data_IF_897586352390
#
_entry.id   IF_897586352390
#
_cell.length_a   1.000
_cell.length_b   1.000
_cell.length_c   1.000
_cell.angle_alpha   90.00
_cell.angle_beta   90.00
_cell.angle_gamma   90.00
#
_symmetry.space_group_name_H-M   'P 1'
#
loop_
_entity.id
_entity.type
_entity.pdbx_description
1 polymer ?
#
# COMPACT_ATOMS: atom_id res chain seq x y z
N UNK A 1 1.16 5.73 -21.26
CA UNK A 1 1.28 4.93 -22.64
C UNK A 1 0.97 3.72 -22.88
N UNK A 2 -0.36 3.20 -23.47
CA UNK A 2 -0.38 1.81 -23.21
C UNK A 2 -0.23 0.86 -24.48
N UNK A 3 0.42 -0.09 -23.94
CA UNK A 3 0.91 -1.06 -24.99
C UNK A 3 -0.07 -2.39 -25.07
N UNK A 4 -0.44 -2.93 -26.00
CA UNK A 4 -0.93 -4.70 -26.60
C UNK A 4 -0.18 -5.36 -26.95
N UNK A 5 -0.16 -6.18 -26.87
CA UNK A 5 1.31 -7.75 -27.17
C UNK A 5 0.18 -8.94 -27.03
N UNK A 6 1.08 -9.86 -27.43
CA UNK A 6 0.33 -11.46 -27.62
C UNK A 6 1.10 -12.36 -26.97
N UNK A 7 0.42 -13.01 -26.08
CA UNK A 7 1.34 -14.02 -24.86
C UNK A 7 0.76 -15.57 -24.54
N UNK A 8 1.52 -16.20 -24.63
CA UNK A 8 1.12 -17.79 -24.90
C UNK A 8 0.95 -17.77 -22.73
N UNK A 9 0.30 -18.66 -22.86
CA UNK A 9 -0.26 -19.07 -21.24
C UNK A 9 1.40 -19.94 -20.46
N UNK A 10 1.42 -19.29 -19.44
CA UNK A 10 2.36 -19.83 -18.65
C UNK A 10 3.90 -19.07 -18.97
N UNK A 11 3.97 -18.64 -20.36
CA UNK A 11 5.69 -18.40 -20.69
C UNK A 11 5.65 -16.45 -20.74
N UNK A 12 6.98 -16.22 -20.55
CA UNK A 12 7.70 -15.24 -19.86
C UNK A 12 7.84 -14.51 -21.24
N UNK A 13 7.20 -13.04 -21.23
CA UNK A 13 7.37 -12.51 -22.37
C UNK A 13 8.04 -10.99 -21.76
N UNK A 14 9.03 -10.10 -22.62
CA UNK A 14 9.68 -8.69 -22.12
C UNK A 14 8.43 -8.07 -22.95
N UNK A 15 8.11 -6.97 -21.84
CA UNK A 15 7.46 -5.98 -22.39
C UNK A 15 8.18 -4.63 -22.98
N UNK A 16 8.94 -4.40 -22.24
CA UNK A 16 10.08 -3.19 -22.58
C UNK A 16 11.25 -3.40 -21.41
N UNK A 17 11.92 -2.28 -21.30
CA UNK A 17 13.32 -1.93 -20.61
C UNK A 17 13.01 -0.51 -21.05
N UNK A 18 13.85 -0.11 -19.71
CA UNK A 18 14.24 1.51 -19.37
C UNK A 18 15.75 1.97 -19.45
N UNK A 19 16.62 2.27 -20.40
CA UNK A 19 17.89 2.52 -20.32
C UNK A 19 17.95 4.37 -19.76
N UNK A 20 18.63 4.37 -18.57
CA UNK A 20 18.55 5.67 -18.08
C UNK A 20 20.43 5.95 -17.90
N UNK A 21 20.84 7.37 -19.01
CA UNK A 21 22.42 7.97 -18.52
C UNK A 21 21.86 9.15 -17.81
N UNK A 22 22.59 8.92 -16.76
CA UNK A 22 22.80 10.02 -15.78
C UNK A 22 24.15 10.42 -15.76
N UNK A 23 24.80 12.09 -16.54
CA UNK A 23 26.22 12.60 -16.54
C UNK A 23 26.46 13.61 -15.71
N UNK A 24 26.60 13.54 -14.21
CA UNK A 24 27.51 14.50 -13.41
C UNK A 24 28.67 15.02 -13.39
N UNK A 25 28.95 16.27 -13.85
CA UNK A 25 30.42 17.02 -13.47
C UNK A 25 30.28 17.82 -12.10
N UNK A 26 31.20 17.45 -11.49
CA UNK A 26 31.15 18.33 -10.34
C UNK A 26 32.66 18.74 -10.36
N UNK A 27 32.90 20.41 -10.38
CA UNK A 27 34.06 20.98 -10.01
C UNK A 27 34.49 21.82 -8.80
N UNK A 28 35.11 21.54 -7.96
CA UNK A 28 35.37 21.68 -6.60
C UNK A 28 36.94 23.09 -6.82
N UNK A 29 37.10 23.31 -6.17
CA UNK A 29 38.70 24.06 -5.47
C UNK A 29 38.39 25.69 -5.32
N UNK A 30 39.77 26.19 -5.25
CA UNK A 30 40.10 27.29 -3.98
C UNK A 30 39.65 28.41 -5.11
N UNK A 31 38.44 29.28 -4.48
CA UNK A 31 38.23 30.89 -5.28
C UNK A 31 39.41 31.53 -6.21
N UNK A 32 39.37 32.16 -6.67
CA UNK A 32 40.47 32.93 -7.67
C UNK A 32 41.72 32.35 -7.75
N UNK A 33 42.43 31.16 -7.16
CA UNK A 33 42.96 30.33 -7.68
C UNK A 33 43.25 29.32 -8.25
N UNK A 34 41.47 29.10 -8.56
CA UNK A 34 41.36 28.33 -9.54
C UNK A 34 41.59 28.28 -11.48
N UNK A 35 41.51 29.89 -11.27
CA UNK A 35 40.77 30.11 -12.87
C UNK A 35 42.30 30.33 -13.62
N UNK A 36 43.15 30.69 -12.70
CA UNK A 36 45.16 30.83 -13.63
C UNK A 36 45.37 30.26 -14.21
N UNK A 37 45.14 30.11 -15.81
CA UNK A 37 45.33 29.33 -17.04
C UNK A 37 46.61 28.17 -17.04
N UNK A 38 47.97 28.54 -15.88
CA UNK A 38 48.94 28.18 -15.80
C UNK A 38 48.67 26.96 -14.66
N UNK A 39 48.40 27.40 -13.34
CA UNK A 39 48.40 26.81 -12.37
C UNK A 39 46.74 26.26 -11.74
N UNK A 40 45.57 26.74 -12.33
CA UNK A 40 44.47 26.81 -11.73
C UNK A 40 43.91 24.96 -11.34
N UNK A 41 44.73 24.32 -12.22
CA UNK A 41 44.89 22.99 -12.39
C UNK A 41 44.90 21.89 -10.84
N UNK A 42 46.18 22.49 -10.43
CA UNK A 42 46.49 22.26 -9.02
C UNK A 42 45.63 22.45 -8.11
N UNK A 43 44.86 23.59 -8.44
CA UNK A 43 44.11 24.14 -6.92
C UNK A 43 42.45 24.00 -7.11
N UNK A 44 42.30 23.03 -8.11
CA UNK A 44 41.18 22.58 -8.35
C UNK A 44 40.92 21.07 -8.88
N UNK A 45 39.59 20.46 -8.42
CA UNK A 45 39.43 19.36 -8.60
C UNK A 45 37.72 18.99 -9.61
N UNK A 46 38.55 18.26 -10.42
CA UNK A 46 36.75 17.76 -11.24
C UNK A 46 36.65 16.74 -11.15
N UNK A 47 35.64 16.24 -11.05
CA UNK A 47 34.94 14.57 -10.75
C UNK A 47 33.65 14.34 -11.59
N UNK A 48 33.95 13.77 -12.49
CA UNK A 48 33.30 13.35 -13.16
C UNK A 48 32.57 11.71 -13.20
N UNK A 49 31.14 12.27 -12.92
CA UNK A 49 30.51 10.91 -12.75
C UNK A 49 29.48 10.23 -13.64
N UNK A 50 29.23 9.07 -13.64
CA UNK A 50 28.45 8.49 -15.23
C UNK A 50 28.00 7.22 -14.19
N UNK A 51 26.46 7.18 -14.26
CA UNK A 51 25.64 6.25 -13.75
C UNK A 51 24.73 5.84 -15.00
N UNK A 52 24.99 4.71 -15.41
CA UNK A 52 23.97 3.49 -15.82
C UNK A 52 22.97 3.13 -15.31
N UNK A 53 21.48 2.87 -15.36
CA UNK A 53 20.96 2.28 -14.72
C UNK A 53 19.54 1.56 -16.19
N UNK A 54 20.20 0.68 -16.30
CA UNK A 54 19.34 -0.60 -16.58
C UNK A 54 17.64 -1.57 -15.80
N UNK A 55 16.15 -1.15 -16.30
CA UNK A 55 15.91 -1.79 -16.41
C UNK A 55 14.72 -2.89 -17.03
N UNK A 56 14.34 -3.71 -16.42
CA UNK A 56 13.54 -4.23 -17.51
C UNK A 56 12.27 -5.17 -17.01
N UNK A 57 11.47 -5.26 -17.65
CA UNK A 57 9.94 -5.44 -17.39
C UNK A 57 9.22 -6.50 -17.94
N UNK A 58 9.24 -8.06 -17.24
CA UNK A 58 8.80 -9.25 -17.81
C UNK A 58 7.51 -9.83 -17.01
N UNK A 59 6.67 -10.31 -17.69
CA UNK A 59 5.49 -10.78 -17.56
C UNK A 59 5.39 -12.14 -17.85
N UNK A 60 3.98 -12.81 -17.43
CA UNK A 60 4.11 -13.95 -17.37
C UNK A 60 2.70 -14.68 -17.23
N UNK A 61 1.61 -14.62 -18.40
CA UNK A 61 0.41 -14.72 -18.15
C UNK A 61 -0.30 -16.11 -17.49
N UNK A 62 -1.05 -16.37 -17.00
CA UNK A 62 -1.70 -17.73 -16.65
C UNK A 62 -2.88 -17.28 -17.02
N UNK A 63 -3.76 -18.57 -17.23
CA UNK A 63 -5.30 -18.82 -18.14
C UNK A 63 -5.86 -19.72 -16.74
N UNK A 64 -6.26 -19.02 -15.70
CA UNK A 64 -7.32 -19.90 -14.80
C UNK A 64 -8.41 -21.00 -15.42
N UNK A 65 -8.99 -21.99 -15.75
CA UNK A 65 -10.01 -22.48 -15.76
C UNK A 65 -10.97 -22.27 -15.20
N UNK A 66 -11.94 -22.10 -15.04
CA UNK A 66 -12.87 -22.48 -13.78
C UNK A 66 -13.57 -23.80 -13.96
N UNK A 67 -13.28 -24.33 -12.70
CA UNK A 67 -13.52 -25.82 -12.63
C UNK A 67 -15.20 -25.80 -12.51
N UNK A 68 -15.81 -26.74 -13.87
CA UNK A 68 -17.23 -26.63 -14.32
C UNK A 68 -18.24 -26.01 -13.63
N UNK A 69 -18.91 -24.85 -13.43
CA UNK A 69 -19.76 -24.66 -12.76
C UNK A 69 -20.88 -25.72 -13.12
N UNK A 70 -21.47 -26.45 -11.71
CA UNK A 70 -22.75 -27.36 -12.15
C UNK A 70 -23.04 -28.21 -12.00
N UNK A 71 -21.53 -29.27 -11.27
CA UNK A 71 -21.39 -30.73 -11.09
C UNK A 71 -21.82 -30.64 -9.52
N UNK A 72 -21.76 -30.09 -8.64
CA UNK A 72 -22.48 -29.54 -6.96
C UNK A 72 -24.09 -29.35 -7.51
N UNK A 73 -24.73 -28.70 -8.09
CA UNK A 73 -25.94 -28.32 -8.34
C UNK A 73 -26.78 -29.80 -8.36
N UNK A 74 -25.83 -30.00 -10.08
CA UNK A 74 -26.18 -32.12 -10.12
C UNK A 74 -26.64 -32.83 -9.33
N UNK A 75 -25.32 -32.53 -8.10
CA UNK A 75 -25.59 -33.96 -7.27
C UNK A 75 -26.03 -33.89 -6.15
N UNK A 76 -25.97 -32.38 -5.46
CA UNK A 76 -26.82 -31.74 -5.26
C UNK A 76 -28.67 -31.94 -5.02
N UNK A 77 -29.46 -32.17 -6.57
CA UNK A 77 -30.32 -32.21 -6.88
C UNK A 77 -31.19 -33.56 -7.10
N UNK A 78 -29.51 -34.56 -7.06
CA UNK A 78 -29.62 -36.08 -6.98
C UNK A 78 -29.77 -36.59 -5.35
N UNK A 79 -28.80 -36.45 -5.18
CA UNK A 79 -29.19 -36.36 -3.13
C UNK A 79 -30.67 -36.03 -2.96
N UNK A 80 -31.10 -35.19 -3.17
CA UNK A 80 -32.49 -34.58 -2.35
C UNK A 80 -33.35 -35.64 -3.29
N UNK A 81 -33.42 -35.69 -4.42
CA UNK A 81 -34.34 -36.85 -5.16
C UNK A 81 -34.49 -38.14 -4.10
N UNK A 82 -33.19 -38.80 -4.12
CA UNK A 82 -32.62 -40.09 -3.70
C UNK A 82 -33.52 -39.67 -1.79
N UNK A 83 -33.13 -38.69 -1.31
CA UNK A 83 -33.69 -38.53 0.53
C UNK A 83 -34.99 -38.90 0.19
N UNK A 84 -35.86 -38.21 -0.84
CA UNK A 84 -37.21 -38.19 -0.90
C UNK A 84 -37.89 -39.57 -1.13
N UNK A 85 -37.13 -39.95 -2.24
CA UNK A 85 -37.62 -41.34 -2.86
C UNK A 85 -37.39 -42.41 -1.18
N UNK A 86 -36.68 -42.43 -0.45
CA UNK A 86 -36.64 -43.31 0.82
C UNK A 86 -37.72 -43.17 1.97
N UNK A 87 -38.63 -41.99 1.75
CA UNK A 87 -39.83 -41.66 2.85
C UNK A 87 -38.99 -42.06 4.60
N UNK A 88 -38.00 -41.57 4.47
CA UNK A 88 -37.78 -40.97 5.70
C UNK A 88 -38.35 -39.15 5.68
N UNK A 89 -39.47 -39.85 6.43
CA UNK A 89 -40.56 -38.86 7.31
C UNK A 89 -39.55 -38.10 8.48
N UNK A 90 -38.98 -36.56 7.36
CA UNK A 90 -38.61 -35.43 7.26
C UNK A 90 -39.30 -34.77 7.32
N UNK A 91 -40.50 -34.58 8.54
CA UNK A 91 -41.36 -33.32 8.21
C UNK A 91 -40.55 -32.43 7.48
N UNK A 92 -40.97 -31.14 6.92
CA UNK A 92 -40.49 -29.93 6.17
C UNK A 92 -40.42 -28.84 7.78
N UNK A 93 -39.21 -29.00 8.54
CA UNK A 93 -38.73 -28.45 9.60
C UNK A 93 -39.10 -26.32 8.91
N UNK A 94 -40.40 -26.55 8.81
CA UNK A 94 -40.33 -25.13 8.60
C UNK A 94 -39.70 -24.40 10.39
N UNK A 95 -38.69 -24.06 10.46
CA UNK A 95 -38.16 -23.27 10.99
C UNK A 95 -37.06 -23.40 11.20
N UNK A 96 -35.84 -22.90 10.13
CA UNK A 96 -34.66 -22.53 10.77
C UNK A 96 -34.26 -21.57 9.23
N UNK A 97 -34.91 -20.87 8.82
CA UNK A 97 -35.09 -20.07 7.70
C UNK A 97 -34.45 -17.90 8.60
N UNK A 98 -34.25 -18.62 10.36
CA UNK A 98 -34.42 -17.66 10.49
C UNK A 98 -33.16 -17.14 11.68
N UNK A 99 -31.85 -17.64 11.08
CA UNK A 99 -30.61 -16.91 11.04
C UNK A 99 -30.03 -16.55 10.01
N UNK A 100 -30.57 -16.67 8.77
CA UNK A 100 -29.84 -15.25 7.86
C UNK A 100 -31.51 -14.49 7.27
N UNK A 101 -32.43 -14.59 7.76
CA UNK A 101 -33.57 -13.61 7.51
C UNK A 101 -33.39 -12.28 8.40
N UNK A 102 -32.40 -12.32 9.62
CA UNK A 102 -32.64 -11.57 10.71
C UNK A 102 -32.22 -9.94 10.25
N UNK A 103 -31.50 -9.96 8.45
CA UNK A 103 -31.11 -8.65 8.21
C UNK A 103 -31.99 -7.74 7.31
N UNK A 104 -33.35 -8.37 7.23
CA UNK A 104 -33.90 -7.78 6.24
C UNK A 104 -35.59 -7.99 6.84
N UNK A 105 -35.77 -7.15 7.64
CA UNK A 105 -37.14 -6.43 8.42
C UNK A 105 -37.10 -5.76 8.83
N UNK A 106 -36.50 -4.18 9.31
CA UNK A 106 -37.00 -3.32 9.24
C UNK A 106 -38.53 -2.72 8.96
N UNK A 107 -38.92 -2.83 10.15
CA UNK A 107 -40.56 -2.29 10.40
C UNK A 107 -40.36 -0.81 9.88
N UNK A 108 -41.00 -0.25 8.72
CA UNK A 108 -40.77 1.18 8.08
C UNK A 108 -41.70 2.16 9.00
N UNK A 109 -42.22 1.41 10.34
CA UNK A 109 -42.60 2.20 11.49
C UNK A 109 -42.60 2.45 12.53
N UNK A 110 -41.37 1.76 12.71
CA UNK A 110 -41.06 1.73 14.19
C UNK A 110 -40.64 3.47 14.44
N UNK A 111 -41.81 3.77 15.79
CA UNK A 111 -40.76 5.01 16.14
C UNK A 111 -39.03 5.15 16.53
N UNK A 112 -38.48 6.14 15.87
CA UNK A 112 -37.20 5.99 16.17
C UNK A 112 -36.27 6.05 17.35
N UNK A 113 -36.08 4.83 18.14
CA UNK A 113 -34.88 5.54 19.09
C UNK A 113 -33.73 5.63 18.71
N UNK A 114 -33.43 6.94 18.42
CA UNK A 114 -31.93 6.84 17.82
C UNK A 114 -30.93 6.24 19.30
N UNK A 115 -30.47 5.44 17.89
CA UNK A 115 -28.98 5.03 17.94
C UNK A 115 -27.88 6.14 17.58
N UNK A 116 -27.92 6.63 18.42
CA UNK A 116 -26.76 7.88 18.55
C UNK A 116 -25.93 7.35 18.99
N UNK A 117 -24.95 6.28 18.43
CA UNK A 117 -23.28 5.77 18.72
C UNK A 117 -22.75 5.69 17.53
N UNK A 118 -21.25 5.93 17.38
CA UNK A 118 -20.19 5.74 16.03
C UNK A 118 -20.61 6.33 14.66
N UNK A 119 -21.41 7.32 14.30
CA UNK A 119 -21.68 7.67 12.92
C UNK A 119 -21.74 9.03 12.69
N UNK A 120 -21.34 10.01 13.78
CA UNK A 120 -20.90 11.06 14.20
C UNK A 120 -19.73 10.99 13.84
N UNK A 121 -19.17 12.34 13.23
CA UNK A 121 -17.70 12.67 12.94
C UNK A 121 -17.00 13.39 14.15
N UNK A 122 -18.20 14.46 14.56
CA UNK A 122 -17.99 15.25 15.40
C UNK A 122 -17.66 14.35 16.80
N UNK A 123 -18.45 13.52 17.36
CA UNK A 123 -18.63 12.67 18.40
C UNK A 123 -16.77 11.64 18.43
N UNK A 124 -16.46 11.25 17.43
CA UNK A 124 -15.39 10.70 17.51
C UNK A 124 -13.65 11.96 17.46
N UNK A 125 -14.44 13.47 16.99
CA UNK A 125 -12.85 13.94 17.37
C UNK A 125 -13.09 14.38 18.98
N UNK A 126 -13.75 14.04 19.80
CA UNK A 126 -13.78 14.41 21.24
C UNK A 126 -13.00 12.99 21.79
N UNK A 127 -13.57 12.10 21.61
CA UNK A 127 -12.69 10.72 21.50
C UNK A 127 -10.94 11.02 20.67
N UNK A 128 -10.86 11.65 20.04
CA UNK A 128 -9.16 11.71 19.70
C UNK A 128 -8.81 12.94 20.56
N UNK A 129 -9.35 14.06 20.76
CA UNK A 129 -9.08 15.22 21.88
C UNK A 129 -8.27 14.48 23.03
N UNK A 130 -9.34 13.46 23.45
CA UNK A 130 -8.79 12.89 24.76
C UNK A 130 -7.61 11.51 24.98
N UNK A 131 -7.32 11.25 23.59
CA UNK A 131 -6.48 10.23 23.28
C UNK A 131 -4.85 11.21 23.46
N UNK A 132 -5.36 12.78 22.73
CA UNK A 132 -3.78 12.82 22.55
C UNK A 132 -2.98 13.90 23.74
N UNK A 133 -3.59 13.86 25.14
CA UNK A 133 -3.04 14.58 26.32
C UNK A 133 -2.19 12.97 26.24
N UNK A 134 -2.21 12.02 26.62
CA UNK A 134 -1.38 10.32 26.78
C UNK A 134 -0.10 10.30 26.13
N UNK A 135 0.33 10.93 25.15
CA UNK A 135 1.77 10.65 24.60
C UNK A 135 2.23 12.23 25.02
N UNK A 136 2.27 12.86 25.96
CA UNK A 136 3.74 13.48 26.05
C UNK A 136 4.90 12.36 26.07
N UNK A 137 5.90 12.98 25.09
CA UNK A 137 6.81 13.06 24.33
C UNK A 137 7.91 13.16 25.62
N UNK A 138 8.42 12.06 26.49
CA UNK A 138 9.52 12.44 27.46
C UNK A 138 10.18 13.64 27.00
N UNK A 139 10.60 14.31 27.57
CA UNK A 139 11.47 16.20 27.37
C UNK A 139 13.01 15.04 27.44
N UNK A 140 13.60 15.09 26.27
CA UNK A 140 14.53 14.75 26.05
C UNK A 140 15.21 16.14 26.43
N UNK A 141 15.53 16.43 27.44
CA UNK A 141 16.42 18.14 27.62
C UNK A 141 17.95 17.85 27.28
N UNK A 142 17.88 18.78 26.26
CA UNK A 142 19.05 20.02 26.16
C UNK A 142 20.20 19.56 25.13
N UNK A 143 19.56 19.06 23.57
CA UNK A 143 19.85 19.34 22.40
C UNK A 143 20.63 20.79 22.07
N UNK A 144 20.43 22.05 22.84
CA UNK A 144 21.34 23.10 22.09
C UNK A 144 22.20 23.51 23.21
N UNK A 145 22.74 22.46 23.98
CA UNK A 145 23.93 22.53 25.01
C UNK A 145 25.57 22.68 24.05
N UNK A 146 25.27 21.79 23.04
CA UNK A 146 26.14 21.28 21.96
C UNK A 146 26.24 22.15 20.87
N UNK A 147 25.43 23.05 20.99
CA UNK A 147 25.32 23.86 19.37
C UNK A 147 25.54 24.88 19.89
N UNK A 148 25.74 25.46 21.58
CA UNK A 148 26.60 26.76 21.76
C UNK A 148 27.84 26.33 21.87
N UNK A 149 28.29 25.23 22.53
CA UNK A 149 29.76 24.88 23.16
C UNK A 149 30.34 25.00 21.83
N UNK A 150 30.00 24.06 19.96
CA UNK A 150 30.50 24.26 19.14
C UNK A 150 30.62 26.06 18.28
N UNK A 151 29.98 26.27 18.34
CA UNK A 151 29.79 27.59 18.53
C UNK A 151 30.98 28.80 19.20
N UNK A 152 30.95 28.01 20.19
CA UNK A 152 32.15 29.17 20.78
C UNK A 152 33.16 28.66 20.45
N UNK A 153 33.46 27.62 20.16
CA UNK A 153 35.28 26.86 19.66
C UNK A 153 35.50 27.25 18.21
N UNK A 154 34.30 27.93 17.30
CA UNK A 154 34.43 28.41 16.18
C UNK A 154 34.96 29.59 16.45
N UNK A 155 34.44 30.75 17.24
CA UNK A 155 34.69 32.14 17.58
C UNK A 155 36.29 32.15 17.98
N UNK A 156 36.51 31.27 18.95
CA UNK A 156 37.74 31.27 19.59
C UNK A 156 39.25 30.79 18.64
N UNK A 157 39.04 30.37 17.12
CA UNK A 157 39.80 30.50 16.09
C UNK A 157 40.00 31.40 15.14
#
# INVERSE_FOLDING_TARGET
VTTQLIADDGQPVFIGGLLKNTKAERESGVPGLRSIPVVGGLFSRTEDRFAKTETVVIIRPYLVRASRPGRFEQELSRSRQLANSLKLDVAPQAANQDVNNAFYTRDPQAPERGVSDATDPDVVLDELEIREQQQKPQKNTSNLGWLLSALALILLL
#
